data_IF_417102708579
#
_entry.id   IF_417102708579
#
_cell.length_a   1.000
_cell.length_b   1.000
_cell.length_c   1.000
_cell.angle_alpha   90.00
_cell.angle_beta   90.00
_cell.angle_gamma   90.00
#
_symmetry.space_group_name_H-M   'P 1'
#
loop_
_entity.id
_entity.type
_entity.pdbx_description
1 polymer ?
#
# COMPACT_ATOMS: atom_id res chain seq x y z
N UNK A 1 -12.88 18.60 18.34
CA UNK A 1 -12.25 19.72 17.28
C UNK A 1 -12.92 19.56 15.92
N UNK A 2 -13.09 18.60 15.54
CA UNK A 2 -14.55 18.34 14.52
C UNK A 2 -15.57 18.82 14.52
N UNK A 3 -16.32 18.79 16.01
CA UNK A 3 -17.08 19.11 16.25
C UNK A 3 -17.68 21.19 16.20
N UNK A 4 -16.11 21.48 16.43
CA UNK A 4 -16.18 23.04 16.28
C UNK A 4 -15.81 23.77 14.59
N UNK A 5 -15.91 22.84 13.85
CA UNK A 5 -16.18 23.03 12.55
C UNK A 5 -14.94 23.26 11.71
N UNK A 6 -13.53 23.29 12.45
CA UNK A 6 -12.16 23.63 11.74
C UNK A 6 -11.58 22.80 10.29
N UNK A 7 -12.74 21.92 10.01
CA UNK A 7 -12.11 20.73 9.19
C UNK A 7 -12.16 21.66 7.61
N UNK A 8 -12.82 22.76 7.31
CA UNK A 8 -12.79 22.86 5.78
C UNK A 8 -10.94 24.29 6.05
N UNK A 9 -11.06 24.78 7.32
CA UNK A 9 -9.83 25.49 7.22
C UNK A 9 -8.80 24.92 7.16
N UNK A 10 -8.57 23.76 8.02
CA UNK A 10 -7.25 22.88 7.77
C UNK A 10 -7.19 22.47 6.10
N UNK A 11 -8.47 21.91 5.85
CA UNK A 11 -7.93 21.21 3.81
C UNK A 11 -7.46 22.79 3.24
N UNK A 12 -7.87 24.07 3.05
CA UNK A 12 -7.29 24.91 2.80
C UNK A 12 -6.04 25.16 3.06
N UNK A 13 -5.24 25.01 4.20
CA UNK A 13 -4.02 24.71 4.79
C UNK A 13 -3.24 23.57 3.80
N UNK A 14 -3.74 22.81 3.50
CA UNK A 14 -2.84 22.18 2.47
C UNK A 14 -2.85 22.94 1.20
N UNK A 15 -2.85 23.81 0.70
CA UNK A 15 -2.67 24.78 -0.31
C UNK A 15 -1.49 25.63 -0.03
N UNK A 16 -0.85 25.74 0.83
CA UNK A 16 0.05 26.56 1.38
C UNK A 16 1.30 26.32 1.00
N UNK A 17 1.99 26.76 0.96
CA UNK A 17 3.84 26.52 0.38
C UNK A 17 4.61 26.44 1.50
N UNK A 18 4.44 27.17 2.82
CA UNK A 18 4.90 27.50 4.20
C UNK A 18 5.62 26.20 4.43
N UNK A 19 6.98 25.86 4.43
CA UNK A 19 7.41 24.86 4.59
C UNK A 19 7.37 24.96 6.53
N UNK A 20 7.29 25.93 6.94
CA UNK A 20 7.13 25.47 8.79
C UNK A 20 5.74 24.99 8.99
N UNK A 21 4.64 25.20 7.97
CA UNK A 21 3.24 24.64 8.52
C UNK A 21 3.04 23.08 7.67
N UNK A 22 3.96 22.98 7.04
CA UNK A 22 3.80 20.87 6.93
C UNK A 22 4.31 19.77 7.69
N UNK A 23 5.18 20.30 8.36
CA UNK A 23 5.46 19.28 9.68
C UNK A 23 3.87 19.49 10.53
N UNK A 24 3.38 20.20 10.65
CA UNK A 24 2.43 20.39 11.54
C UNK A 24 0.67 19.96 10.72
N UNK A 25 0.47 20.46 9.54
CA UNK A 25 -0.23 19.85 8.71
C UNK A 25 -0.45 18.20 8.67
N UNK A 26 0.64 17.69 8.66
CA UNK A 26 1.07 16.43 8.22
C UNK A 26 0.39 15.34 10.12
N UNK A 27 1.03 16.22 11.36
CA UNK A 27 0.47 15.95 12.23
C UNK A 27 -1.31 15.92 12.37
N UNK A 28 -1.52 17.10 12.02
CA UNK A 28 -3.21 17.14 12.51
C UNK A 28 -3.79 16.33 11.78
N UNK A 29 -3.60 16.27 10.48
CA UNK A 29 -4.10 15.00 9.32
C UNK A 29 -4.31 13.60 10.05
N UNK A 30 -2.52 13.25 10.54
CA UNK A 30 -2.84 12.38 11.07
C UNK A 30 -4.06 11.55 12.26
N UNK A 31 -4.19 12.92 13.34
CA UNK A 31 -4.66 12.72 13.94
C UNK A 31 -6.48 12.88 13.26
N UNK A 32 -6.76 13.65 12.72
CA UNK A 32 -8.08 13.53 12.00
C UNK A 32 -8.61 11.88 11.11
N UNK A 33 -7.34 11.85 10.67
CA UNK A 33 -7.79 10.62 9.56
C UNK A 33 -7.89 9.31 10.82
N UNK A 34 -7.19 9.72 11.83
CA UNK A 34 -7.02 8.51 12.79
C UNK A 34 -8.23 7.71 13.89
N UNK A 35 -8.92 9.20 13.70
CA UNK A 35 -10.21 9.68 14.44
C UNK A 35 -11.65 9.26 13.47
N UNK A 36 -11.70 9.87 12.15
CA UNK A 36 -12.39 9.68 11.05
C UNK A 36 -12.28 9.81 9.90
N UNK A 37 -11.86 8.28 9.16
CA UNK A 37 -11.92 8.03 8.16
C UNK A 37 -12.31 8.54 6.83
N UNK A 38 -13.84 8.94 7.13
CA UNK A 38 -14.52 8.80 5.80
C UNK A 38 -13.74 10.55 5.71
N UNK A 39 -13.31 11.64 6.49
CA UNK A 39 -12.31 12.87 5.17
C UNK A 39 -11.72 12.02 4.42
N UNK A 40 -11.25 11.00 3.77
CA UNK A 40 -10.68 10.90 2.96
C UNK A 40 -11.16 11.51 1.11
N UNK A 41 -12.69 11.55 1.38
CA UNK A 41 -13.13 11.80 0.39
C UNK A 41 -12.96 13.02 -0.07
N UNK A 42 -12.88 14.13 0.62
CA UNK A 42 -12.71 15.67 0.81
C UNK A 42 -10.78 15.89 0.12
N UNK A 43 -10.65 14.81 1.12
CA UNK A 43 -9.16 14.94 0.63
C UNK A 43 -8.73 14.93 -0.58
N UNK A 44 -9.74 13.55 -1.43
CA UNK A 44 -9.26 13.34 -3.07
C UNK A 44 -10.09 14.47 -3.74
N UNK A 45 -11.39 15.11 -3.45
CA UNK A 45 -11.80 15.94 -4.11
C UNK A 45 -11.25 17.38 -3.78
N UNK A 46 -10.52 17.84 -2.91
CA UNK A 46 -9.86 18.83 -3.20
C UNK A 46 -8.12 19.18 -3.36
N UNK A 47 -7.86 17.74 -4.05
CA UNK A 47 -6.42 17.87 -4.65
C UNK A 47 -5.47 17.47 -3.04
N UNK A 48 -5.78 16.86 -1.70
CA UNK A 48 -4.94 16.92 -0.74
C UNK A 48 -4.09 15.82 -0.68
N UNK A 49 -4.32 14.43 -1.54
CA UNK A 49 -3.78 13.62 -1.37
C UNK A 49 -2.16 14.04 -1.98
N UNK A 50 -1.86 15.12 -2.97
CA UNK A 50 -0.94 15.47 -3.76
C UNK A 50 0.02 16.12 -2.93
N UNK A 51 -0.26 16.81 -1.74
CA UNK A 51 -0.03 17.34 -0.60
C UNK A 51 1.12 16.32 -0.01
N UNK A 52 0.45 15.14 0.43
CA UNK A 52 0.92 14.12 1.14
C UNK A 52 1.86 13.11 0.49
N UNK A 53 1.92 13.22 -0.91
CA UNK A 53 2.58 12.39 -1.59
C UNK A 53 3.98 13.31 -2.16
N UNK A 54 4.32 14.31 -2.04
CA UNK A 54 5.38 15.40 -2.44
C UNK A 54 6.05 15.16 -0.73
N UNK A 55 5.13 15.52 0.24
CA UNK A 55 5.81 15.33 2.00
C UNK A 55 6.33 14.27 1.82
N UNK A 56 5.71 12.71 1.54
CA UNK A 56 6.47 11.80 1.36
C UNK A 56 7.65 11.57 0.55
N UNK A 57 8.01 11.96 -0.29
CA UNK A 57 8.99 12.24 -1.52
C UNK A 57 10.09 13.17 -0.76
N UNK A 58 9.94 14.10 0.08
CA UNK A 58 10.70 15.52 0.59
C UNK A 58 11.82 14.64 1.31
N UNK A 59 13.48 15.01 0.73
CA UNK A 59 14.34 14.54 1.61
C UNK A 59 14.81 15.40 2.83
N UNK A 60 13.76 16.39 3.21
CA UNK A 60 14.27 17.61 4.53
C UNK A 60 13.14 16.77 5.77
N UNK A 61 12.05 15.54 5.08
CA UNK A 61 11.64 15.34 6.04
C UNK A 61 12.13 13.83 7.08
N UNK A 62 12.20 14.38 8.23
CA UNK A 62 12.55 13.21 9.32
C UNK A 62 11.69 12.00 9.22
N UNK A 63 12.19 10.89 9.16
CA UNK A 63 11.24 10.05 8.87
C UNK A 63 10.24 9.18 9.57
N UNK A 64 10.11 9.66 10.53
CA UNK A 64 8.62 9.23 11.73
C UNK A 64 7.76 10.19 10.76
N UNK A 65 7.72 11.79 10.51
CA UNK A 65 7.01 12.35 9.71
C UNK A 65 6.94 12.04 8.35
N UNK A 66 7.52 11.24 7.78
CA UNK A 66 7.46 10.43 6.32
C UNK A 66 6.57 9.10 6.74
N UNK A 67 6.12 8.58 7.81
CA UNK A 67 5.29 7.39 8.26
C UNK A 67 4.00 7.80 8.68
N UNK A 68 4.29 8.89 9.13
CA UNK A 68 2.73 9.88 9.43
C UNK A 68 2.04 10.12 8.43
N UNK A 69 3.16 10.82 6.84
CA UNK A 69 2.64 11.25 5.82
C UNK A 69 2.36 9.57 5.00
N UNK A 70 2.93 8.41 4.85
CA UNK A 70 2.25 7.01 4.48
C UNK A 70 1.18 6.82 5.18
N UNK A 71 1.45 7.13 6.65
CA UNK A 71 0.05 6.79 7.41
C UNK A 71 -1.70 7.50 6.61
N UNK A 72 -1.67 8.73 6.77
CA UNK A 72 -2.33 9.59 5.73
C UNK A 72 -2.92 9.04 4.40
N UNK A 73 -1.64 8.99 3.69
CA UNK A 73 -1.86 8.08 2.47
C UNK A 73 -3.06 6.85 2.50
N UNK A 74 -2.13 5.86 3.11
CA UNK A 74 -3.10 4.60 3.71
C UNK A 74 -4.52 4.86 3.72
N UNK A 75 -4.55 5.44 4.57
CA UNK A 75 -6.03 5.80 4.86
C UNK A 75 -6.87 6.32 3.71
N UNK A 76 -6.17 7.38 2.79
CA UNK A 76 -6.68 7.65 2.03
C UNK A 76 -7.54 7.07 0.86
N UNK A 77 -6.63 5.31 0.72
CA UNK A 77 -6.67 4.75 -0.15
C UNK A 77 -7.38 3.84 0.11
N UNK A 78 -7.64 3.51 1.46
CA UNK A 78 -8.42 2.07 2.05
C UNK A 78 -9.81 1.93 1.97
N UNK A 79 -9.81 1.18 1.06
CA UNK A 79 -11.67 0.91 0.73
C UNK A 79 -12.22 2.32 -0.28
N UNK A 80 -10.71 3.19 -0.80
CA UNK A 80 -11.58 3.71 -1.80
C UNK A 80 -11.18 3.87 -3.52
N UNK A 81 -11.90 3.32 -3.80
CA UNK A 81 -11.57 3.43 -6.08
C UNK A 81 -11.02 5.07 -5.93
N UNK A 82 -11.42 5.96 -6.09
CA UNK A 82 -11.66 7.34 -6.31
C UNK A 82 -9.65 8.07 -5.59
N UNK A 83 -10.00 7.50 -4.54
CA UNK A 83 -8.31 7.90 -4.17
C UNK A 83 -7.15 6.81 -4.34
N UNK A 84 -7.39 5.69 -4.89
CA UNK A 84 -6.52 4.92 -5.21
C UNK A 84 -6.05 5.17 -6.66
N UNK A 85 -7.19 5.75 -7.43
CA UNK A 85 -7.08 5.94 -8.71
C UNK A 85 -6.25 7.38 -8.41
N UNK A 86 -6.37 8.70 -8.37
CA UNK A 86 -5.70 9.71 -7.52
C UNK A 86 -4.41 9.33 -7.49
N UNK A 87 -4.07 9.00 -6.60
CA UNK A 87 -2.77 8.55 -5.51
C UNK A 87 -2.01 7.75 -6.89
N UNK A 88 -2.43 6.79 -7.36
CA UNK A 88 -1.61 6.28 -8.71
C UNK A 88 -1.45 7.09 -9.64
N UNK A 89 -2.34 8.19 -10.53
CA UNK A 89 -1.75 9.32 -11.17
C UNK A 89 -0.84 10.15 -10.64
N UNK A 90 -1.17 10.26 -9.22
CA UNK A 90 -0.29 11.32 -8.80
C UNK A 90 1.54 10.77 -8.40
N UNK A 91 1.83 9.00 -8.74
CA UNK A 91 3.14 8.37 -8.65
C UNK A 91 3.02 7.94 -7.50
N UNK A 92 2.62 7.77 -6.50
CA UNK A 92 2.41 6.98 -4.92
C UNK A 92 3.32 5.83 -5.04
N UNK A 93 3.08 4.71 -5.89
CA UNK A 93 4.02 3.45 -5.93
C UNK A 93 5.13 3.65 -6.50
N UNK A 94 5.61 4.93 -7.33
CA UNK A 94 7.22 4.93 -7.84
C UNK A 94 7.61 5.57 -6.50
N UNK A 95 6.81 6.60 -5.68
CA UNK A 95 7.61 7.44 -4.43
C UNK A 95 7.73 6.61 -3.14
N UNK A 96 6.68 5.51 -3.28
CA UNK A 96 7.06 4.31 -1.94
C UNK A 96 7.98 3.58 -1.92
N UNK A 97 8.24 3.44 -3.64
CA UNK A 97 9.39 2.11 -4.02
C UNK A 97 10.90 2.44 -3.52
N UNK A 98 10.69 3.95 -3.95
CA UNK A 98 11.98 4.82 -4.16
C UNK A 98 12.38 4.80 -2.46
N UNK A 99 11.58 5.07 -1.90
CA UNK A 99 11.43 4.64 -0.56
C UNK A 99 12.15 3.34 -0.16
N UNK A 100 11.48 2.33 -0.06
CA UNK A 100 12.36 1.04 0.30
C UNK A 100 12.88 0.75 -0.48
N UNK A 101 13.26 1.18 -1.48
CA UNK A 101 15.16 0.87 -2.16
C UNK A 101 16.00 1.85 -1.05
N UNK A 102 16.09 2.88 -1.42
CA UNK A 102 16.92 3.42 0.18
C UNK A 102 17.08 2.86 0.87
N UNK A 103 16.25 1.65 1.92
CA UNK A 103 16.70 1.46 2.65
C UNK A 103 17.83 0.62 2.48
N UNK A 104 17.69 -0.50 1.41
CA UNK A 104 18.26 -1.91 0.98
C UNK A 104 19.82 -1.61 0.85
N UNK A 105 19.69 -0.01 0.74
CA UNK A 105 21.16 0.64 0.36
C UNK A 105 22.27 0.97 1.61
N UNK A 106 21.27 1.29 2.48
CA UNK A 106 21.74 2.11 3.64
C UNK A 106 21.05 1.80 5.10
N UNK A 107 21.46 0.69 5.49
CA UNK A 107 20.75 0.36 6.84
C UNK A 107 21.29 0.93 7.77
N UNK A 108 22.00 2.06 8.14
CA UNK A 108 22.22 2.44 9.18
C UNK A 108 21.54 3.72 9.89
N UNK A 109 20.44 3.91 9.06
CA UNK A 109 19.04 4.93 9.41
C UNK A 109 17.89 4.65 9.24
N UNK A 110 17.45 3.11 9.13
CA UNK A 110 16.12 3.25 8.44
C UNK A 110 14.83 3.12 9.75
N UNK A 111 14.23 4.06 9.69
CA UNK A 111 12.96 4.03 11.07
C UNK A 111 11.85 2.94 10.35
N UNK A 112 12.14 2.00 11.75
CA UNK A 112 10.91 0.17 10.95
C UNK A 112 9.32 0.99 10.67
N UNK A 113 9.12 2.08 11.41
CA UNK A 113 7.85 2.93 11.48
C UNK A 113 7.08 3.17 10.07
N UNK A 114 8.63 3.75 9.56
CA UNK A 114 8.10 4.34 7.99
C UNK A 114 8.25 3.17 7.17
N UNK A 115 9.05 1.87 7.56
CA UNK A 115 9.23 0.59 6.50
C UNK A 115 7.16 0.18 6.86
N UNK A 116 7.09 -0.08 7.41
CA UNK A 116 5.97 -0.30 8.19
C UNK A 116 4.95 0.25 7.15
N UNK A 117 4.46 1.60 7.25
CA UNK A 117 3.79 2.69 6.57
C UNK A 117 3.54 2.36 5.03
N UNK A 118 4.89 2.26 4.63
CA UNK A 118 5.12 2.60 3.46
C UNK A 118 4.45 0.87 2.41
N UNK A 119 5.01 0.12 3.34
CA UNK A 119 3.97 -2.02 2.67
C UNK A 119 2.65 -1.50 2.73
N UNK A 120 1.84 -1.12 4.29
CA UNK A 120 0.82 -0.64 4.59
C UNK A 120 -0.21 -0.40 3.07
N UNK A 121 0.35 0.75 2.93
CA UNK A 121 0.23 2.11 2.02
C UNK A 121 0.06 1.43 1.06
N UNK A 122 1.20 0.94 0.45
CA UNK A 122 1.15 0.07 -1.02
C UNK A 122 -0.17 -0.97 -0.72
N UNK A 123 0.04 -2.10 0.12
CA UNK A 123 -1.09 -3.05 0.06
C UNK A 123 -2.29 -2.64 -0.23
N UNK A 124 -3.13 -1.05 0.85
CA UNK A 124 -4.03 -0.56 0.78
C UNK A 124 -4.17 -0.01 -0.88
N UNK A 125 -3.35 0.55 -1.40
CA UNK A 125 -3.40 0.91 -2.85
C UNK A 125 -3.61 -0.01 -3.89
N UNK A 126 -3.90 -1.18 -4.42
CA UNK A 126 -3.61 -2.22 -4.94
C UNK A 126 -4.84 -3.49 -4.32
N UNK A 127 -4.83 -3.23 -3.02
CA UNK A 127 -6.02 -4.40 -2.32
C UNK A 127 -7.63 -3.93 -3.66
N UNK A 128 -7.69 -5.08 -4.05
CA UNK A 128 -9.13 -5.36 -5.30
C UNK A 128 -8.65 -4.10 -6.19
N UNK A 129 -7.94 -3.72 -6.33
CA UNK A 129 -7.74 -2.92 -7.82
C UNK A 129 -6.41 -3.25 -8.84
N UNK A 130 -7.12 -4.52 -10.26
CA UNK A 130 -6.40 -4.47 -10.68
C UNK A 130 -4.84 -4.33 -11.44
N UNK A 131 -5.48 -2.70 -11.86
CA UNK A 131 -5.01 -1.86 -12.78
C UNK A 131 -3.31 -1.61 -11.42
N UNK A 132 -4.00 -1.45 -10.54
CA UNK A 132 -2.66 -0.65 -9.44
C UNK A 132 -2.13 -2.35 -9.00
N UNK A 133 -2.24 -3.25 -9.13
CA UNK A 133 -1.90 -4.70 -8.87
C UNK A 133 -0.70 -4.99 -10.42
N UNK A 134 -1.00 -4.58 -11.36
CA UNK A 134 -0.52 -4.56 -12.53
C UNK A 134 1.16 -3.61 -12.94
N UNK A 135 0.56 -2.66 -12.31
CA UNK A 135 1.98 -1.67 -12.06
C UNK A 135 2.51 -1.61 -11.13
N UNK A 136 2.04 -2.49 -9.91
CA UNK A 136 3.24 -3.29 -8.70
C UNK A 136 3.88 -4.17 -9.64
N UNK A 137 3.26 -5.00 -9.95
CA UNK A 137 4.05 -6.04 -10.80
C UNK A 137 5.40 -5.88 -11.55
N UNK A 138 4.88 -5.03 -12.41
CA UNK A 138 6.26 -4.52 -13.08
C UNK A 138 7.08 -3.93 -12.64
N UNK A 139 6.40 -3.35 -11.52
CA UNK A 139 7.79 -2.46 -11.08
C UNK A 139 8.57 -3.34 -9.98
N UNK A 140 8.42 -4.68 -10.39
CA UNK A 140 9.09 -5.51 -9.29
C UNK A 140 9.36 -5.36 -7.67
N UNK A 141 8.02 -5.22 -7.42
CA UNK A 141 7.64 -5.35 -6.11
C UNK A 141 8.04 -6.73 -5.18
N UNK A 142 8.11 -7.57 -5.93
CA UNK A 142 8.36 -8.98 -4.77
C UNK A 142 9.94 -9.05 -4.68
N UNK A 143 10.43 -8.36 -5.70
CA UNK A 143 12.05 -8.55 -5.44
C UNK A 143 12.72 -6.64 -4.24
N UNK A 144 11.85 -5.86 -4.49
CA UNK A 144 12.00 -4.99 -3.50
C UNK A 144 11.50 -5.08 -2.08
N UNK A 145 10.25 -6.52 -2.16
CA UNK A 145 9.99 -6.20 -0.58
C UNK A 145 10.54 -7.59 0.23
N UNK A 146 11.44 -8.59 -0.73
CA UNK A 146 12.27 -9.57 -0.46
C UNK A 146 13.27 -9.31 0.64
N UNK A 147 13.93 -8.79 0.94
CA UNK A 147 14.96 -8.13 2.20
C UNK A 147 14.17 -7.92 3.36
N UNK A 148 12.57 -7.12 3.46
CA UNK A 148 12.01 -6.75 4.63
C UNK A 148 11.56 -8.27 5.32
N UNK A 149 11.50 -9.14 4.93
CA UNK A 149 10.98 -10.60 5.47
C UNK A 149 12.10 -10.86 6.53
N UNK A 150 13.77 -10.19 6.29
CA UNK A 150 14.15 -10.46 7.26
C UNK A 150 14.54 -9.44 8.52
N UNK A 151 13.44 -8.45 8.39
CA UNK A 151 13.65 -6.93 9.21
C UNK A 151 13.31 -7.73 10.90
N UNK A 152 14.04 -7.11 11.62
CA UNK A 152 14.56 -7.39 13.18
C UNK A 152 12.71 -7.75 13.84
N UNK A 153 12.23 -6.49 13.54
CA UNK A 153 10.80 -6.21 13.61
C UNK A 153 9.66 -6.96 13.09
N UNK A 154 9.12 -7.85 13.74
CA UNK A 154 7.91 -8.26 12.94
C UNK A 154 6.68 -7.56 12.29
N UNK A 155 6.59 -6.20 12.78
CA UNK A 155 5.24 -5.44 12.03
C UNK A 155 6.03 -5.40 10.93
N UNK A 156 7.00 -5.12 10.37
CA UNK A 156 7.75 -4.69 9.47
C UNK A 156 7.68 -5.89 8.27
N UNK A 157 8.11 -6.81 8.53
CA UNK A 157 7.57 -8.58 8.01
C UNK A 157 6.17 -8.50 7.86
N UNK A 158 5.36 -8.38 8.72
CA UNK A 158 4.00 -8.58 8.33
C UNK A 158 3.00 -7.39 7.92
N UNK A 159 3.85 -6.02 7.35
CA UNK A 159 3.43 -5.53 6.47
C UNK A 159 3.64 -5.81 5.44
N UNK A 160 4.63 -6.17 5.22
CA UNK A 160 5.57 -6.73 3.73
C UNK A 160 4.93 -7.64 2.99
N UNK A 161 4.58 -8.87 4.33
CA UNK A 161 3.64 -9.91 3.66
C UNK A 161 2.44 -9.39 3.17
N UNK A 162 1.32 -8.56 4.18
CA UNK A 162 0.01 -8.10 3.61
C UNK A 162 0.41 -7.32 2.26
N UNK A 163 1.52 -6.58 2.08
CA UNK A 163 1.44 -5.53 0.92
C UNK A 163 1.40 -6.62 -0.25
N UNK A 164 2.47 -7.81 -0.13
CA UNK A 164 2.42 -9.02 -1.25
C UNK A 164 1.33 -9.87 -1.65
N UNK A 165 0.72 -10.20 -0.36
CA UNK A 165 -0.78 -11.28 -0.32
C UNK A 165 -1.93 -10.31 -1.39
N UNK A 166 -1.59 -8.72 -0.78
CA UNK A 166 -2.62 -8.20 -1.54
C UNK A 166 -2.63 -7.67 -3.32
N UNK A 167 -1.33 -8.15 -3.42
CA UNK A 167 -0.88 -8.13 -4.97
C UNK A 167 -1.06 -9.15 -6.16
N UNK A 168 -1.71 -10.34 -5.43
CA UNK A 168 -2.27 -11.49 -5.60
C UNK A 168 -3.68 -10.57 -6.39
N UNK A 169 -4.01 -11.17 -7.56
CA UNK A 169 -4.66 -10.92 -8.50
C UNK A 169 -5.99 -12.02 -7.97
N UNK A 170 -6.73 -11.44 -6.66
CA UNK A 170 -8.44 -12.71 -6.76
C UNK A 170 -9.03 -11.97 -8.17
N UNK A 171 -8.81 -12.51 -8.99
CA UNK A 171 -9.45 -12.35 -10.58
C UNK A 171 -11.10 -12.85 -9.89
N UNK A 172 -11.89 -12.13 -9.47
CA UNK A 172 -13.56 -12.12 -9.43
C UNK A 172 -14.15 -12.20 -10.73
N UNK A 173 -13.28 -11.02 -11.93
CA UNK A 173 -14.15 -10.41 -12.86
C UNK A 173 -13.11 -10.90 -14.26
N UNK A 174 -12.15 -12.17 -14.21
CA UNK A 174 -12.23 -12.65 -15.35
C UNK A 174 -12.75 -13.50 -16.18
N UNK A 175 -14.20 -13.31 -15.85
CA UNK A 175 -14.98 -14.57 -16.38
C UNK A 175 -15.95 -13.61 -17.50
N UNK A 176 -15.58 -11.98 -17.98
CA UNK A 176 -16.62 -10.99 -18.47
C UNK A 176 -15.82 -10.87 -20.12
N UNK A 177 -14.76 -11.33 -20.28
CA UNK A 177 -14.98 -10.41 -22.04
C UNK A 177 -13.66 -11.40 -22.16
N UNK A 178 -13.94 -12.86 -23.46
CA UNK A 178 -13.04 -13.10 -24.53
C UNK A 178 -12.59 -12.36 -25.41
N UNK A 179 -12.01 -11.66 -26.07
CA UNK A 179 -11.62 -11.30 -27.26
C UNK A 179 -10.04 -11.26 -26.96
N UNK A 180 -9.97 -12.56 -27.52
CA UNK A 180 -8.21 -12.87 -27.36
C UNK A 180 -7.26 -12.10 -28.77
N UNK A 181 -6.16 -11.52 -28.26
CA UNK A 181 -5.13 -11.18 -29.49
C UNK A 181 -3.91 -10.89 -28.95
N UNK A 182 -3.77 -10.51 -27.47
CA UNK A 182 -2.18 -9.98 -26.79
C UNK A 182 -2.10 -10.51 -25.45
N UNK A 183 -3.76 -10.83 -24.61
CA UNK A 183 -3.43 -11.47 -23.37
C UNK A 183 -2.76 -12.41 -23.23
N UNK A 184 -2.36 -13.48 -23.88
CA UNK A 184 -1.32 -15.29 -23.94
C UNK A 184 -0.51 -14.77 -23.27
N UNK A 185 0.46 -13.36 -23.34
CA UNK A 185 1.79 -13.62 -22.72
C UNK A 185 2.36 -12.56 -21.73
N UNK A 186 1.38 -11.30 -21.41
CA UNK A 186 0.98 -10.63 -20.04
C UNK A 186 0.85 -11.79 -19.01
N UNK A 187 -0.45 -12.81 -19.30
CA UNK A 187 -0.60 -13.72 -18.23
C UNK A 187 0.50 -14.62 -17.58
N UNK A 188 1.54 -15.09 -18.54
CA UNK A 188 2.06 -15.77 -18.58
C UNK A 188 3.49 -15.17 -17.11
N UNK A 189 3.72 -13.65 -17.44
CA UNK A 189 4.65 -13.07 -16.97
C UNK A 189 3.85 -12.69 -15.71
N UNK A 190 2.66 -12.50 -15.29
CA UNK A 190 1.51 -12.39 -14.30
C UNK A 190 1.89 -13.85 -13.21
N UNK A 191 1.53 -14.68 -14.09
CA UNK A 191 1.69 -16.03 -13.37
C UNK A 191 3.13 -16.42 -13.04
N UNK A 192 3.92 -15.96 -13.45
CA UNK A 192 5.66 -16.17 -12.88
C UNK A 192 5.87 -15.14 -11.89
N UNK A 193 4.84 -13.89 -11.43
CA UNK A 193 5.32 -12.89 -10.53
C UNK A 193 4.44 -13.38 -9.01
N UNK A 194 3.14 -14.03 -9.37
CA UNK A 194 2.65 -14.91 -8.08
C UNK A 194 2.88 -15.67 -8.41
N UNK A 195 3.52 -16.90 -8.75
CA UNK A 195 4.79 -17.73 -7.97
C UNK A 195 5.75 -17.52 -7.41
N UNK A 196 6.26 -16.25 -8.11
CA UNK A 196 7.48 -15.60 -7.11
C UNK A 196 6.83 -15.27 -5.72
N UNK A 197 5.84 -14.53 -5.51
CA UNK A 197 4.93 -14.30 -4.16
C UNK A 197 4.71 -15.01 -3.55
N UNK A 198 4.15 -16.19 -4.23
CA UNK A 198 3.81 -17.28 -3.45
C UNK A 198 4.73 -18.19 -2.57
N UNK A 199 6.19 -18.60 -3.60
CA UNK A 199 6.85 -18.69 -2.02
C UNK A 199 7.75 -17.88 -1.69
N UNK A 200 7.77 -16.78 -2.02
CA UNK A 200 8.26 -15.42 -0.67
C UNK A 200 7.28 -15.82 0.34
N UNK A 201 5.93 -16.12 0.30
CA UNK A 201 5.37 -16.07 1.21
C UNK A 201 5.36 -17.69 2.21
N UNK A 202 5.62 -18.46 1.52
CA UNK A 202 6.15 -19.83 2.24
C UNK A 202 7.16 -19.89 2.84
N UNK A 203 8.19 -18.93 2.42
CA UNK A 203 9.37 -19.29 3.08
C UNK A 203 9.00 -18.44 4.74
N UNK A 204 7.52 -17.58 5.17
CA UNK A 204 8.04 -16.86 6.36
C UNK A 204 6.44 -17.62 6.87
N UNK A 205 6.26 -18.93 6.45
CA UNK A 205 5.37 -19.52 7.53
C UNK A 205 5.60 -20.04 8.53
N UNK A 206 6.85 -20.47 8.43
CA UNK A 206 7.95 -20.61 9.86
C UNK A 206 8.34 -19.31 11.24
N UNK A 207 7.80 -18.36 10.92
CA UNK A 207 8.06 -17.34 11.76
C UNK A 207 8.17 -17.61 13.16
N UNK A 208 8.77 -16.68 13.65
CA UNK A 208 8.35 -16.80 14.85
C UNK A 208 7.63 -15.99 15.81
N UNK A 209 6.90 -14.79 14.99
CA UNK A 209 6.11 -13.93 15.81
C UNK A 209 4.44 -14.48 15.07
N UNK A 210 3.13 -14.58 15.75
CA UNK A 210 2.36 -14.94 15.37
C UNK A 210 1.60 -14.27 14.79
N UNK A 211 1.89 -12.97 14.77
CA UNK A 211 1.52 -11.78 14.05
C UNK A 211 1.88 -11.77 12.05
N UNK A 212 3.04 -12.42 12.30
CA UNK A 212 3.69 -12.57 10.93
C UNK A 212 2.83 -13.87 10.70
N UNK A 213 3.05 -14.83 10.85
CA UNK A 213 2.30 -16.02 10.30
C UNK A 213 0.88 -16.09 10.34
N UNK A 214 -0.14 -15.00 11.17
CA UNK A 214 -1.42 -14.91 10.90
C UNK A 214 -1.76 -13.71 9.85
N UNK A 215 -1.01 -13.11 8.71
CA UNK A 215 -0.90 -12.44 7.78
C UNK A 215 -0.41 -13.43 6.83
N UNK A 216 0.26 -14.07 7.01
CA UNK A 216 0.64 -15.13 5.58
C UNK A 216 -0.45 -15.99 6.00
N UNK A 217 -0.94 -16.29 6.99
CA UNK A 217 -2.60 -17.54 6.64
C UNK A 217 -3.82 -16.57 6.15
N UNK A 218 -3.88 -15.50 6.16
CA UNK A 218 -4.59 -14.33 5.51
C UNK A 218 -4.47 -14.63 3.99
N UNK A 219 -3.49 -14.24 3.66
CA UNK A 219 -2.51 -14.11 2.60
C UNK A 219 -3.02 -15.46 1.46
N UNK A 220 -2.51 -16.83 2.41
CA UNK A 220 -2.98 -18.07 1.39
C UNK A 220 -4.24 -18.43 1.44
N UNK A 221 -5.58 -17.82 2.39
CA UNK A 221 -6.88 -17.69 2.30
C UNK A 221 -7.44 -17.25 1.36
N UNK A 222 -6.52 -15.86 0.84
CA UNK A 222 -6.76 -15.45 -0.57
C UNK A 222 -7.25 -16.47 -1.66
N UNK A 223 -5.57 -17.02 -1.49
CA UNK A 223 -5.05 -17.60 -2.34
C UNK A 223 -6.07 -18.74 -2.75
N UNK A 224 -6.44 -19.85 -1.72
CA UNK A 224 -7.18 -21.08 -1.48
C UNK A 224 -8.86 -20.67 -2.19
N UNK A 225 -8.84 -19.27 -1.47
CA UNK A 225 -10.65 -18.64 -1.96
C UNK A 225 -10.75 -18.76 -3.74
N UNK A 226 -9.66 -18.01 -4.07
CA UNK A 226 -9.31 -18.42 -5.45
C UNK A 226 -9.09 -19.53 -6.25
N UNK A 227 -8.53 -20.33 -5.90
CA UNK A 227 -8.32 -21.91 -6.27
C UNK A 227 -9.90 -22.87 -6.37
N UNK A 228 -10.56 -22.40 -4.81
CA UNK A 228 -11.99 -22.99 -4.71
C UNK A 228 -12.94 -22.44 -5.54
N UNK A 229 -12.56 -20.93 -6.10
CA UNK A 229 -13.79 -20.28 -6.71
C UNK A 229 -13.81 -21.38 -8.24
N UNK A 230 -12.23 -20.95 -8.78
CA UNK A 230 -11.61 -21.55 -10.13
C UNK A 230 -12.17 -22.76 -10.91
N UNK A 231 -12.41 -24.06 -9.37
CA UNK A 231 -12.63 -25.27 -9.27
C UNK A 231 -13.92 -25.47 -9.14
N UNK A 232 -15.25 -24.47 -9.48
CA UNK A 232 -16.60 -24.69 -9.36
C UNK A 232 -16.96 -25.46 -8.14
N UNK A 233 -15.85 -25.81 -7.13
CA UNK A 233 -16.16 -26.10 -5.85
C UNK A 233 -16.84 -25.24 -4.55
N UNK A 234 -17.90 -24.72 -4.58
CA UNK A 234 -18.64 -23.57 -3.95
C UNK A 234 -18.35 -24.97 -2.58
N UNK A 235 -17.91 -24.36 -1.75
CA UNK A 235 -18.08 -25.13 -0.26
C UNK A 235 -19.44 -24.21 0.27
N UNK A 236 -20.34 -25.23 0.18
CA UNK A 236 -21.97 -24.45 1.03
C UNK A 236 -21.94 -24.57 2.21
#
# INVERSE_FOLDING_TARGET
ALSVGIFPYVLKLLQTTTPELRQILVFIWTKILALDKSCQVDLVKDGGHVYFIRFLNSAEAYPEQRAMAAFVLAVIVDGHRRGQEACIEAGLIQVCLKQLHGFTQNEAQTEPLLLQWLCLCLGKLWEDFTEAQTIGLQADVPAICAPLHSEPQPEVRASAVYALATLLDVGFDSFRDGIGGDEECDDVEKNRAEMIIIKSLLNVVSDGSPLVRAEVAVGMWWLCSFIFHMSGLVIA
#
